data_IF_224664495681
#
_entry.id   IF_224664495681
#
_cell.length_a   1.000
_cell.length_b   1.000
_cell.length_c   1.000
_cell.angle_alpha   90.00
_cell.angle_beta   90.00
_cell.angle_gamma   90.00
#
_symmetry.space_group_name_H-M   'P 1'
#
loop_
_entity.id
_entity.type
_entity.pdbx_description
1 polymer ?
#
# COMPACT_ATOMS: atom_id res chain seq x y z
N UNK A 1 20.52 7.29 -28.01
CA UNK A 1 21.03 7.45 -26.27
C UNK A 1 19.83 8.11 -25.52
N UNK A 2 19.11 7.40 -25.18
CA UNK A 2 18.42 7.66 -23.81
C UNK A 2 19.38 7.69 -22.55
N UNK A 3 19.01 9.32 -22.05
CA UNK A 3 19.80 9.87 -20.62
C UNK A 3 19.10 7.78 -19.84
N UNK A 4 20.22 8.48 -18.54
CA UNK A 4 19.63 6.78 -17.93
C UNK A 4 18.25 7.13 -17.02
N UNK A 5 17.94 8.34 -16.63
CA UNK A 5 16.48 9.08 -16.46
C UNK A 5 15.33 8.42 -16.97
N UNK A 6 15.73 8.52 -18.64
CA UNK A 6 14.52 7.84 -19.33
C UNK A 6 13.82 6.99 -19.36
N UNK A 7 14.66 5.98 -19.21
CA UNK A 7 13.98 4.69 -18.74
C UNK A 7 12.56 4.40 -17.49
N UNK A 8 13.37 5.56 -16.40
CA UNK A 8 12.41 5.54 -15.34
C UNK A 8 11.03 6.35 -15.58
N UNK A 9 10.64 7.31 -16.67
CA UNK A 9 10.25 7.89 -16.68
C UNK A 9 8.98 7.40 -17.92
N UNK A 10 9.62 6.39 -18.63
CA UNK A 10 8.99 5.75 -19.83
C UNK A 10 8.18 5.06 -19.18
N UNK A 11 8.89 4.22 -17.69
CA UNK A 11 8.19 2.98 -16.48
C UNK A 11 7.00 3.74 -15.90
N UNK A 12 7.09 4.90 -15.43
CA UNK A 12 6.35 5.43 -14.61
C UNK A 12 5.21 6.39 -15.54
N UNK A 13 5.25 6.85 -17.26
CA UNK A 13 4.37 6.58 -18.20
C UNK A 13 3.59 5.66 -18.90
N UNK A 14 4.33 3.97 -18.80
CA UNK A 14 3.43 2.99 -18.89
C UNK A 14 2.38 2.60 -17.80
N UNK A 15 3.12 2.29 -16.54
CA UNK A 15 2.45 2.30 -15.65
C UNK A 15 0.92 3.29 -15.40
N UNK A 16 0.97 4.85 -15.40
CA UNK A 16 0.41 5.34 -15.70
C UNK A 16 -1.00 5.34 -16.74
N UNK A 17 -0.60 5.07 -17.71
CA UNK A 17 -1.42 4.71 -18.89
C UNK A 17 -2.25 3.58 -19.05
N UNK A 18 -1.89 2.50 -18.47
CA UNK A 18 -1.49 1.10 -18.11
C UNK A 18 -3.28 1.01 -17.03
N UNK A 19 -2.98 2.50 -16.04
CA UNK A 19 -3.84 2.61 -15.12
C UNK A 19 -5.10 3.37 -15.24
N UNK A 20 -5.01 4.50 -16.58
CA UNK A 20 -5.93 4.97 -17.14
C UNK A 20 -6.63 3.95 -17.74
N UNK A 21 -6.30 3.65 -18.72
CA UNK A 21 -7.41 2.40 -19.31
C UNK A 21 -8.73 2.19 -18.93
N UNK A 22 -9.52 2.91 -19.62
CA UNK A 22 -10.61 2.82 -18.87
C UNK A 22 -11.73 0.92 -19.36
N UNK A 23 -11.49 0.68 -19.95
CA UNK A 23 -11.47 -0.80 -20.29
C UNK A 23 -10.38 -1.66 -20.60
N UNK A 24 -10.28 -3.02 -20.56
CA UNK A 24 -9.56 -4.23 -21.10
C UNK A 24 -9.19 -3.65 -22.04
N UNK A 25 -9.89 -3.68 -23.26
CA UNK A 25 -9.36 -4.04 -24.42
C UNK A 25 -8.25 -2.50 -24.55
N UNK A 26 -9.03 -1.55 -23.76
CA UNK A 26 -7.76 -0.24 -23.95
C UNK A 26 -6.24 -0.30 -23.52
N UNK A 27 -6.14 -1.33 -22.02
CA UNK A 27 -5.50 -1.75 -21.31
C UNK A 27 -4.57 -3.03 -22.15
N UNK A 28 -4.88 -3.65 -23.08
CA UNK A 28 -3.81 -4.67 -23.65
C UNK A 28 -3.54 -3.90 -25.18
N UNK A 29 -3.99 -2.46 -25.80
CA UNK A 29 -3.65 -1.79 -26.48
C UNK A 29 -2.51 -0.82 -26.18
N UNK A 30 -2.60 -0.64 -24.70
CA UNK A 30 -1.61 -0.04 -24.00
C UNK A 30 -0.43 -0.88 -24.10
N UNK A 31 -0.72 -2.19 -23.43
CA UNK A 31 0.77 -3.56 -23.20
C UNK A 31 0.91 -3.64 -24.88
N UNK A 32 0.02 -3.78 -25.78
CA UNK A 32 1.18 -3.75 -27.12
C UNK A 32 1.79 -3.26 -27.89
N UNK A 33 1.24 -1.53 -27.29
CA UNK A 33 2.41 -0.63 -27.60
C UNK A 33 3.72 -0.53 -27.27
N UNK A 34 3.51 -0.94 -25.91
CA UNK A 34 4.79 -0.71 -24.82
C UNK A 34 5.97 -2.05 -25.28
N UNK A 35 5.12 -3.38 -25.74
CA UNK A 35 5.82 -4.85 -25.71
C UNK A 35 6.52 -4.23 -27.43
N UNK A 36 6.00 -3.53 -28.09
CA UNK A 36 6.69 -3.43 -29.23
C UNK A 36 8.11 -2.25 -28.85
N UNK A 37 7.65 -1.46 -28.15
CA UNK A 37 8.98 -0.20 -28.01
C UNK A 37 9.85 -1.01 -27.23
N UNK A 38 9.70 -2.05 -26.45
CA UNK A 38 10.71 -2.73 -25.25
C UNK A 38 11.39 -3.77 -25.94
N UNK A 39 10.53 -4.15 -27.17
CA UNK A 39 11.69 -5.17 -28.03
C UNK A 39 12.51 -4.22 -28.71
N UNK A 40 11.95 -3.42 -29.64
CA UNK A 40 13.07 -1.93 -30.30
C UNK A 40 14.22 -1.37 -29.44
N UNK A 41 14.21 -1.02 -27.91
CA UNK A 41 14.86 -0.94 -26.92
C UNK A 41 15.88 -2.00 -26.84
N UNK A 42 15.54 -3.36 -26.54
CA UNK A 42 16.21 -4.26 -26.08
C UNK A 42 17.01 -4.41 -27.67
N UNK A 43 16.90 -4.14 -28.97
CA UNK A 43 17.62 -4.70 -29.46
C UNK A 43 18.79 -3.76 -29.76
N UNK A 44 18.14 -2.10 -29.78
CA UNK A 44 19.04 -1.84 -29.99
C UNK A 44 20.70 -1.38 -28.34
N UNK A 45 19.97 -1.88 -27.33
CA UNK A 45 21.09 -1.79 -26.25
C UNK A 45 21.79 -3.17 -25.99
N UNK A 46 21.64 -3.96 -26.91
CA UNK A 46 23.09 -4.95 -27.13
C UNK A 46 23.77 -4.62 -27.56
N UNK A 47 24.50 -3.64 -27.50
CA UNK A 47 25.61 -2.57 -28.80
C UNK A 47 26.48 -1.90 -27.57
N UNK A 48 26.61 -1.66 -25.85
CA UNK A 48 27.08 -1.38 -25.29
C UNK A 48 26.89 -1.86 -23.61
N UNK A 49 28.21 -2.45 -23.27
CA UNK A 49 28.52 -3.29 -21.63
C UNK A 49 28.13 -3.09 -20.84
N UNK A 50 28.16 -1.93 -20.03
CA UNK A 50 28.49 -1.99 -18.29
C UNK A 50 26.96 -1.27 -18.02
N UNK A 51 26.24 -0.67 -18.56
CA UNK A 51 24.74 -0.11 -18.45
C UNK A 51 23.57 -1.09 -18.84
N UNK A 52 24.15 -2.59 -19.42
CA UNK A 52 23.21 -3.46 -20.09
C UNK A 52 22.59 -3.99 -18.79
N UNK A 53 22.81 -4.19 -18.39
CA UNK A 53 22.55 -5.30 -17.38
C UNK A 53 20.91 -4.93 -16.28
N UNK A 54 20.66 -3.53 -16.29
CA UNK A 54 19.67 -3.01 -15.53
C UNK A 54 18.91 -2.50 -16.47
N UNK A 55 19.25 -2.63 -17.40
CA UNK A 55 18.15 -1.61 -18.58
C UNK A 55 17.64 -2.86 -19.12
N UNK A 56 18.23 -3.78 -19.73
CA UNK A 56 17.91 -4.97 -20.07
C UNK A 56 16.70 -5.97 -19.15
N UNK A 57 17.01 -6.03 -17.57
CA UNK A 57 16.18 -6.53 -17.16
C UNK A 57 15.13 -6.00 -16.84
N UNK A 58 15.28 -4.70 -16.79
CA UNK A 58 13.52 -3.52 -16.68
C UNK A 58 12.91 -3.30 -18.20
N UNK A 59 13.46 -4.21 -19.37
CA UNK A 59 12.37 -3.94 -20.64
C UNK A 59 11.80 -5.70 -20.41
N UNK A 60 12.50 -6.98 -19.94
CA UNK A 60 12.29 -8.01 -19.69
C UNK A 60 11.38 -8.59 -18.80
N UNK A 61 11.56 -7.43 -17.57
CA UNK A 61 10.12 -7.96 -16.53
C UNK A 61 9.05 -6.46 -17.25
N UNK A 62 8.95 -5.50 -17.79
CA UNK A 62 7.75 -4.75 -18.74
C UNK A 62 7.34 -5.49 -19.60
N UNK A 63 8.30 -6.63 -20.68
CA UNK A 63 7.87 -7.58 -21.76
C UNK A 63 7.22 -9.05 -20.92
N UNK A 64 7.38 -8.89 -19.78
CA UNK A 64 6.75 -10.06 -18.93
C UNK A 64 5.56 -9.85 -18.80
N UNK A 65 5.44 -8.65 -18.15
CA UNK A 65 4.21 -7.88 -17.67
C UNK A 65 3.26 -7.41 -18.82
N UNK A 66 3.75 -7.07 -19.97
CA UNK A 66 2.93 -6.85 -21.40
C UNK A 66 2.48 -8.25 -21.35
N UNK A 67 3.37 -9.28 -21.30
CA UNK A 67 2.88 -10.63 -21.84
C UNK A 67 1.59 -11.19 -20.61
N UNK A 68 1.70 -10.20 -19.90
CA UNK A 68 0.94 -11.38 -18.40
C UNK A 68 -0.07 -10.82 -18.22
N UNK A 69 -0.62 -9.43 -19.03
CA UNK A 69 -1.83 -8.93 -19.37
C UNK A 69 -2.19 -9.22 -20.41
N UNK A 70 -1.80 -10.11 -21.98
CA UNK A 70 -2.32 -10.41 -23.15
C UNK A 70 -2.62 -11.60 -22.61
N UNK A 71 -2.22 -12.69 -21.68
CA UNK A 71 -2.70 -13.83 -21.30
C UNK A 71 -1.94 -14.78 -22.13
N UNK A 72 -0.50 -14.07 -22.73
CA UNK A 72 0.48 -14.62 -23.51
C UNK A 72 1.36 -15.60 -22.46
N UNK A 73 1.58 -17.18 -23.29
CA UNK A 73 2.36 -18.30 -22.13
C UNK A 73 4.06 -18.20 -22.11
N UNK A 74 4.10 -16.49 -22.90
CA UNK A 74 5.80 -16.16 -22.61
C UNK A 74 6.36 -15.45 -21.07
N UNK A 75 5.32 -15.27 -20.19
CA UNK A 75 5.37 -14.91 -18.99
C UNK A 75 6.51 -15.64 -18.33
N UNK A 76 7.40 -14.86 -17.46
CA UNK A 76 7.99 -15.77 -17.14
C UNK A 76 8.13 -16.00 -15.78
N UNK A 77 8.58 -17.45 -15.16
CA UNK A 77 8.20 -17.55 -13.73
C UNK A 77 8.60 -16.91 -12.45
N UNK A 78 9.22 -16.13 -12.89
CA UNK A 78 9.93 -15.55 -11.54
C UNK A 78 8.85 -13.69 -10.98
N UNK A 79 8.03 -13.35 -12.16
CA UNK A 79 6.81 -12.23 -12.33
C UNK A 79 5.62 -12.84 -11.83
N UNK A 80 5.43 -14.43 -12.26
CA UNK A 80 4.38 -15.33 -11.98
C UNK A 80 4.76 -15.64 -10.18
N UNK A 81 5.72 -15.56 -9.76
CA UNK A 81 6.13 -16.11 -8.59
C UNK A 81 5.93 -14.56 -7.61
N UNK A 82 6.85 -13.63 -7.99
CA UNK A 82 6.41 -11.91 -7.13
C UNK A 82 5.13 -11.89 -7.47
N UNK A 83 4.16 -12.08 -8.28
CA UNK A 83 2.41 -11.39 -8.51
C UNK A 83 2.23 -12.64 -7.08
N UNK A 84 2.58 -13.71 -7.25
CA UNK A 84 1.17 -14.56 -6.43
C UNK A 84 1.93 -13.97 -4.99
N UNK A 85 3.11 -13.95 -4.35
CA UNK A 85 3.92 -13.01 -2.99
C UNK A 85 3.30 -12.57 -2.88
N UNK A 86 2.74 -11.59 -3.90
CA UNK A 86 1.89 -10.30 -3.04
C UNK A 86 0.32 -11.09 -3.17
N UNK A 87 -0.21 -12.10 -3.47
CA UNK A 87 -1.66 -12.33 -3.19
C UNK A 87 -1.90 -12.52 -1.63
N UNK A 88 -0.52 -13.22 -1.05
CA UNK A 88 -0.69 -13.43 0.80
C UNK A 88 0.10 -12.62 1.50
N UNK A 89 -0.62 -11.94 2.61
CA UNK A 89 0.73 -11.85 3.34
C UNK A 89 0.21 -12.41 5.05
N UNK A 90 1.22 -13.05 4.99
CA UNK A 90 1.34 -13.80 6.32
C UNK A 90 1.31 -13.63 7.60
N UNK A 91 0.41 -13.89 8.43
CA UNK A 91 0.06 -13.93 9.77
C UNK A 91 1.34 -13.34 10.87
N UNK A 92 2.41 -14.68 10.73
CA UNK A 92 3.50 -14.95 11.38
C UNK A 92 4.36 -13.43 10.49
N UNK A 93 4.87 -12.94 9.49
CA UNK A 93 5.54 -12.07 9.08
C UNK A 93 4.87 -10.42 9.37
N UNK A 94 3.98 -10.41 10.01
CA UNK A 94 3.50 -9.46 10.73
C UNK A 94 3.24 -9.15 12.51
N UNK A 95 3.79 -10.10 13.41
CA UNK A 95 4.22 -10.00 14.32
C UNK A 95 5.16 -9.41 14.80
N UNK A 96 5.04 -8.66 15.71
CA UNK A 96 6.45 -7.77 16.44
C UNK A 96 7.17 -8.68 17.20
N UNK A 97 8.08 -8.19 17.75
CA UNK A 97 8.98 -9.02 19.11
C UNK A 97 8.29 -9.14 19.86
N UNK A 98 6.72 -9.10 20.07
CA UNK A 98 6.27 -9.10 21.45
C UNK A 98 4.96 -10.06 20.83
N UNK A 99 5.12 -10.96 19.88
CA UNK A 99 4.00 -11.82 19.35
C UNK A 99 3.34 -11.45 18.88
N UNK A 100 2.62 -9.96 18.67
CA UNK A 100 1.23 -9.46 18.50
C UNK A 100 1.59 -8.86 17.27
N UNK A 101 0.17 -8.64 15.97
CA UNK A 101 0.41 -7.57 15.33
C UNK A 101 0.04 -6.35 15.53
N UNK A 102 0.83 -5.19 15.19
CA UNK A 102 0.99 -3.85 15.35
C UNK A 102 0.56 -3.10 14.38
N UNK A 103 -0.68 -2.23 14.53
CA UNK A 103 -0.92 -1.29 13.65
C UNK A 103 -1.14 0.36 13.81
N UNK A 104 -0.14 0.83 13.55
CA UNK A 104 0.05 1.92 13.62
C UNK A 104 -1.22 3.00 12.65
N UNK A 105 -1.79 3.83 13.14
CA UNK A 105 -2.38 5.04 12.59
C UNK A 105 -2.73 6.07 12.76
N UNK A 106 -2.33 6.75 11.59
CA UNK A 106 -2.03 8.03 11.19
C UNK A 106 -3.42 9.41 10.94
N UNK A 107 -3.62 10.45 12.08
CA UNK A 107 -4.94 10.50 12.23
C UNK A 107 -4.29 12.61 12.12
N UNK A 108 -5.00 12.99 11.79
CA UNK A 108 -5.28 14.81 11.21
C UNK A 108 -6.26 15.70 12.19
N UNK A 109 -5.57 16.66 12.32
CA UNK A 109 -6.59 17.87 13.03
C UNK A 109 -7.74 18.32 12.32
N UNK A 110 -8.18 18.14 11.22
CA UNK A 110 -8.83 18.62 10.67
C UNK A 110 -10.54 18.45 10.63
N UNK A 111 -11.70 18.85 10.50
CA UNK A 111 -12.69 18.03 10.78
C UNK A 111 -12.95 16.74 10.32
N UNK A 112 -12.31 16.15 8.74
CA UNK A 112 -12.61 14.83 8.44
C UNK A 112 -11.25 13.83 9.29
N UNK A 113 -10.39 14.23 10.09
CA UNK A 113 -9.20 12.93 10.66
C UNK A 113 -10.17 12.86 12.05
N UNK A 114 -10.89 14.33 12.37
CA UNK A 114 -11.56 13.85 14.11
C UNK A 114 -12.58 13.09 13.35
N UNK A 115 -13.62 13.09 12.48
CA UNK A 115 -14.55 12.31 12.20
C UNK A 115 -14.13 10.80 12.04
N UNK A 116 -13.36 10.60 11.41
CA UNK A 116 -12.24 9.10 10.97
C UNK A 116 -12.19 8.55 12.11
N UNK A 117 -11.65 9.22 12.91
CA UNK A 117 -10.68 9.12 14.23
C UNK A 117 -12.27 8.55 15.25
N UNK A 118 -13.16 9.25 15.36
CA UNK A 118 -14.58 9.23 16.13
C UNK A 118 -14.84 7.53 15.67
N UNK A 119 -15.11 7.62 14.06
CA UNK A 119 -15.69 6.26 13.42
C UNK A 119 -14.93 5.14 13.60
N UNK A 120 -13.41 5.17 13.72
CA UNK A 120 -12.39 4.21 14.18
C UNK A 120 -12.85 3.83 15.42
N UNK A 121 -12.75 4.55 16.23
CA UNK A 121 -13.15 4.40 18.30
C UNK A 121 -14.32 3.67 17.96
N UNK A 122 -15.44 4.01 17.42
CA UNK A 122 -16.39 3.57 17.16
C UNK A 122 -16.90 1.97 16.43
N UNK A 123 -16.10 1.83 15.67
CA UNK A 123 -15.68 0.12 15.36
C UNK A 123 -15.76 -0.86 15.91
N UNK A 124 -14.79 -0.50 16.57
CA UNK A 124 -14.17 -1.04 18.04
C UNK A 124 -14.45 -1.03 19.21
N UNK A 125 -15.55 -0.56 19.28
CA UNK A 125 -17.07 -0.80 20.68
C UNK A 125 -17.57 -2.26 20.75
N UNK A 126 -16.79 -3.31 20.57
CA UNK A 126 -17.69 -4.58 20.39
C UNK A 126 -16.95 -5.54 20.88
N UNK A 127 -17.44 -6.64 20.75
CA UNK A 127 -17.35 -7.66 21.71
C UNK A 127 -15.94 -8.01 21.18
N UNK A 128 -14.83 -8.71 22.07
CA UNK A 128 -13.45 -8.89 21.16
C UNK A 128 -12.31 -8.02 21.45
N UNK A 129 -12.83 -6.58 21.92
CA UNK A 129 -11.99 -5.95 21.90
C UNK A 129 -11.56 -5.05 22.79
N UNK A 130 -10.50 -4.22 23.31
CA UNK A 130 -10.92 -3.09 24.45
C UNK A 130 -10.05 -1.85 23.67
N UNK A 131 -10.29 -0.99 24.50
CA UNK A 131 -9.91 0.21 24.24
C UNK A 131 -9.06 1.37 25.18
N UNK A 132 -7.93 1.54 25.65
CA UNK A 132 -7.62 2.65 26.66
C UNK A 132 -7.12 4.15 25.75
N UNK A 133 -7.84 4.48 26.76
CA UNK A 133 -7.37 5.85 26.01
C UNK A 133 -6.36 6.85 26.70
N UNK A 134 -5.45 7.73 26.06
CA UNK A 134 -4.33 8.40 26.54
C UNK A 134 -4.72 9.88 26.40
N UNK A 135 -3.82 10.68 26.62
CA UNK A 135 -3.61 12.38 26.04
C UNK A 135 -3.60 12.32 25.08
N UNK A 136 -2.60 11.82 24.16
CA UNK A 136 -2.53 12.02 23.27
C UNK A 136 -2.44 10.85 21.98
N UNK A 137 -2.95 9.76 22.66
CA UNK A 137 -3.20 8.58 21.60
C UNK A 137 -3.78 7.72 22.64
N UNK A 138 -4.65 6.23 21.49
CA UNK A 138 -5.76 5.35 22.26
C UNK A 138 -5.42 4.29 21.87
N UNK A 139 -5.09 3.48 22.26
CA UNK A 139 -4.63 1.69 21.80
C UNK A 139 -6.25 1.09 21.92
N UNK A 140 -6.37 0.43 20.87
CA UNK A 140 -7.71 -0.70 20.33
C UNK A 140 -6.96 -1.86 20.05
N UNK A 141 -7.04 -2.84 21.33
CA UNK A 141 -6.34 -4.39 21.15
C UNK A 141 -7.44 -5.55 21.32
N UNK A 142 -7.23 -6.28 20.93
CA UNK A 142 -7.55 -7.77 20.48
C UNK A 142 -7.71 -8.12 21.86
N UNK A 143 -8.75 -8.69 22.82
CA UNK A 143 -8.57 -9.12 23.99
C UNK A 143 -7.63 -10.65 23.92
N UNK A 144 -7.85 -11.30 22.70
CA UNK A 144 -6.83 -12.36 22.90
C UNK A 144 -5.61 -12.04 22.99
N UNK A 145 -5.62 -10.72 22.56
CA UNK A 145 -3.98 -10.43 22.50
C UNK A 145 -2.80 -10.39 21.16
N UNK A 146 -3.68 -10.72 20.18
CA UNK A 146 -3.06 -10.99 18.78
C UNK A 146 -2.96 -9.81 18.13
N UNK A 147 -3.74 -8.62 18.57
CA UNK A 147 -3.68 -7.49 17.67
C UNK A 147 -3.52 -6.15 18.27
N UNK A 148 -2.65 -5.23 18.26
CA UNK A 148 -2.47 -3.54 18.92
C UNK A 148 -2.99 -2.39 17.72
N UNK A 149 -3.61 -1.85 18.07
CA UNK A 149 -3.71 -0.64 16.87
C UNK A 149 -3.54 0.61 17.99
N UNK A 150 -2.62 1.95 17.61
CA UNK A 150 -2.39 2.37 17.91
C UNK A 150 -2.64 3.55 17.49
N UNK A 151 -3.32 4.93 17.68
CA UNK A 151 -3.99 5.85 16.92
C UNK A 151 -3.55 7.08 17.62
N UNK A 152 -2.86 7.90 17.01
CA UNK A 152 -2.56 9.40 17.68
C UNK A 152 -4.24 10.40 17.59
N UNK A 153 -4.32 10.86 18.92
CA UNK A 153 -5.76 11.88 18.68
C UNK A 153 -5.16 13.02 17.77
N UNK A 154 -6.68 13.19 16.94
CA UNK A 154 -6.74 14.00 16.02
C UNK A 154 -6.65 15.47 16.86
N UNK A 155 -5.69 15.76 17.31
CA UNK A 155 -5.79 17.24 18.38
C UNK A 155 -5.77 18.80 16.74
N UNK A 156 -6.05 19.54 17.61
CA UNK A 156 -6.23 21.13 17.00
C UNK A 156 -4.85 21.05 15.82
N UNK A 157 -4.84 21.32 14.44
CA UNK A 157 -3.84 21.28 13.45
C UNK A 157 -3.32 22.76 13.79
N UNK A 158 -4.00 23.71 13.92
CA UNK A 158 -3.68 25.10 13.51
C UNK A 158 -2.54 25.46 14.83
N UNK A 159 -2.53 25.04 15.95
CA UNK A 159 -2.04 24.92 16.76
C UNK A 159 -0.91 23.89 16.79
N UNK A 160 -0.88 22.97 15.51
CA UNK A 160 0.20 21.52 15.75
C UNK A 160 0.38 20.99 16.48
N UNK A 161 -1.22 20.67 17.43
CA UNK A 161 -1.62 19.96 18.28
C UNK A 161 -1.57 18.37 18.15
N UNK A 162 -2.44 17.70 16.83
CA UNK A 162 -2.78 16.82 15.87
C UNK A 162 -0.96 16.42 15.47
N UNK A 163 0.42 16.44 15.30
CA UNK A 163 1.64 16.24 14.98
C UNK A 163 2.90 16.31 16.66
N UNK A 164 2.29 16.72 17.57
CA UNK A 164 2.19 16.52 18.79
C UNK A 164 1.93 15.44 19.49
N UNK A 165 0.85 15.04 19.28
CA UNK A 165 0.01 13.67 19.44
C UNK A 165 0.80 12.95 18.86
N UNK A 166 0.83 12.63 17.16
CA UNK A 166 1.99 11.99 16.29
C UNK A 166 2.98 11.57 17.08
N UNK A 167 4.08 12.64 17.46
CA UNK A 167 5.19 12.35 18.42
C UNK A 167 5.29 12.04 19.63
N UNK A 168 3.91 12.27 20.40
CA UNK A 168 4.28 11.31 21.70
C UNK A 168 3.94 10.19 21.56
N UNK A 169 2.84 9.49 21.03
CA UNK A 169 2.61 8.28 20.38
C UNK A 169 4.26 7.72 19.72
N UNK A 170 4.82 8.47 18.94
CA UNK A 170 6.09 7.49 18.43
C UNK A 170 6.99 7.24 19.46
N UNK A 171 7.34 8.28 20.23
CA UNK A 171 7.98 8.59 21.67
C UNK A 171 7.18 7.38 22.19
N UNK A 172 6.53 7.10 22.55
CA UNK A 172 6.19 5.75 23.88
C UNK A 172 6.22 4.65 22.93
N UNK A 173 6.12 4.66 21.40
CA UNK A 173 6.49 2.87 20.76
C UNK A 173 7.17 2.95 20.99
N UNK A 174 8.73 3.52 20.99
CA UNK A 174 9.88 3.70 20.51
C UNK A 174 10.12 2.70 22.03
N UNK A 175 10.25 3.86 22.83
CA UNK A 175 10.51 3.71 24.30
C UNK A 175 9.90 2.22 24.73
N UNK A 176 9.00 1.83 24.24
CA UNK A 176 8.08 0.65 24.29
C UNK A 176 8.80 -0.64 23.89
N UNK A 177 9.80 -0.12 22.49
CA UNK A 177 10.21 -1.25 21.10
C UNK A 177 9.30 -1.65 20.79
N UNK A 178 7.96 -1.16 20.63
CA UNK A 178 6.80 -1.48 19.82
C UNK A 178 6.67 -1.13 18.33
N UNK A 179 7.08 -2.43 17.73
CA UNK A 179 7.30 -1.80 16.31
C UNK A 179 6.09 -2.18 15.35
N UNK A 180 5.67 -1.29 14.40
CA UNK A 180 3.93 -1.51 14.13
C UNK A 180 4.88 -2.00 12.44
N UNK A 181 3.74 -3.10 12.33
CA UNK A 181 4.45 -4.10 11.22
C UNK A 181 3.25 -3.61 9.89
N UNK A 182 2.23 -2.49 10.57
CA UNK A 182 1.10 -2.22 9.89
C UNK A 182 1.01 -0.36 9.68
N UNK A 183 0.93 0.13 8.83
CA UNK A 183 0.69 1.64 8.61
C UNK A 183 -0.57 2.47 7.92
N UNK A 184 -1.17 2.82 8.43
CA UNK A 184 -2.41 3.46 8.24
C UNK A 184 -2.16 4.84 8.37
N UNK A 185 -2.55 5.31 6.99
CA UNK A 185 -2.59 6.74 6.69
C UNK A 185 -4.58 7.06 6.64
N UNK A 186 -4.82 8.01 7.34
CA UNK A 186 -6.47 8.39 8.02
C UNK A 186 -6.18 9.87 7.67
N UNK A 187 -5.08 10.00 6.59
CA UNK A 187 -6.01 12.05 6.32
C UNK A 187 -5.77 12.39 4.83
N UNK A 188 -6.19 13.56 4.49
CA UNK A 188 -5.61 13.91 3.28
C UNK A 188 -4.22 13.76 2.72
N UNK A 189 -4.16 14.14 1.30
CA UNK A 189 -2.99 13.70 0.25
C UNK A 189 -2.33 14.46 0.84
N UNK A 190 -2.08 15.90 1.21
CA UNK A 190 -1.44 16.87 1.30
C UNK A 190 -0.36 16.26 2.92
N UNK A 191 -1.19 15.24 3.69
CA UNK A 191 -0.60 15.18 5.37
C UNK A 191 0.43 13.47 4.81
N UNK A 192 -0.19 13.02 3.66
CA UNK A 192 0.63 11.85 3.10
C UNK A 192 2.39 11.53 3.48
N UNK A 193 2.58 12.87 3.14
CA UNK A 193 4.44 12.73 3.67
C UNK A 193 4.39 12.87 4.89
N UNK A 194 4.06 13.74 5.77
CA UNK A 194 4.02 13.30 7.36
C UNK A 194 4.27 11.64 7.77
N UNK A 195 2.68 11.13 6.60
CA UNK A 195 2.55 10.05 7.62
C UNK A 195 4.23 8.30 7.21
N UNK A 196 4.45 9.19 5.36
CA UNK A 196 5.04 8.65 5.03
C UNK A 196 6.81 8.30 5.53
N UNK A 197 7.00 9.70 6.39
CA UNK A 197 7.66 10.20 7.29
C UNK A 197 8.75 9.10 7.89
N UNK A 198 7.42 8.47 8.94
CA UNK A 198 7.44 8.18 10.37
C UNK A 198 7.01 6.47 9.74
N UNK A 199 7.14 5.80 8.86
CA UNK A 199 7.33 4.56 8.42
C UNK A 199 9.16 4.14 8.47
N UNK A 200 8.67 3.52 9.40
CA UNK A 200 9.77 2.10 9.52
C UNK A 200 9.98 0.96 8.93
N UNK A 201 11.25 0.43 7.98
CA UNK A 201 11.54 -0.53 7.78
C UNK A 201 10.79 -2.13 7.86
N UNK A 202 10.78 -2.07 8.95
CA UNK A 202 9.99 -2.76 9.76
C UNK A 202 8.39 -3.46 8.96
N UNK A 203 7.56 -2.39 8.62
CA UNK A 203 6.58 -2.03 8.06
C UNK A 203 6.20 -3.15 6.81
N UNK A 204 4.99 -4.56 7.23
CA UNK A 204 4.96 -4.91 5.89
C UNK A 204 3.67 -4.49 5.50
N UNK A 205 2.76 -3.88 5.81
CA UNK A 205 1.56 -3.01 4.59
C UNK A 205 1.69 -1.44 5.16
N UNK A 206 1.05 -0.65 4.02
CA UNK A 206 1.04 0.39 4.07
C UNK A 206 -0.27 0.53 3.43
N UNK A 207 -1.47 1.22 4.52
CA UNK A 207 -2.90 1.72 3.35
C UNK A 207 -2.73 2.89 3.40
N UNK A 208 -2.38 3.58 2.38
CA UNK A 208 -2.38 4.76 1.47
C UNK A 208 -3.87 5.41 1.12
N UNK A 209 -4.81 5.32 1.87
CA UNK A 209 -5.96 5.47 1.52
C UNK A 209 -6.66 6.92 1.11
N UNK A 210 -5.55 7.75 0.89
CA UNK A 210 -6.40 9.26 0.79
C UNK A 210 -6.20 9.19 -0.68
N UNK A 211 -6.61 10.31 -1.38
CA UNK A 211 -6.60 10.65 -2.79
C UNK A 211 -5.30 10.45 -3.32
N UNK A 212 -5.36 9.56 -4.70
CA UNK A 212 -4.00 9.78 -5.21
C UNK A 212 -2.76 9.12 -4.06
N UNK A 213 -3.33 8.68 -3.28
CA UNK A 213 -1.95 7.47 -2.69
C UNK A 213 -1.19 6.98 -3.63
N UNK A 214 -1.49 6.62 -4.33
CA UNK A 214 -0.77 5.67 -5.23
C UNK A 214 0.16 6.15 -6.02
N UNK A 215 -0.06 7.47 -6.23
CA UNK A 215 1.53 8.46 -6.73
C UNK A 215 2.51 8.63 -5.87
N UNK A 216 2.44 7.92 -3.97
CA UNK A 216 3.55 7.95 -3.33
C UNK A 216 4.03 6.82 -2.91
N UNK A 217 3.85 5.51 -3.80
CA UNK A 217 4.57 4.26 -4.29
C UNK A 217 5.68 4.07 -3.95
N UNK A 218 6.33 5.29 -4.34
CA UNK A 218 8.28 5.24 -4.26
C UNK A 218 8.30 5.53 -2.91
N UNK A 219 8.00 6.57 -2.73
CA UNK A 219 8.20 7.58 -1.53
C UNK A 219 8.25 6.09 -0.61
N UNK A 220 7.38 5.62 -0.44
CA UNK A 220 6.70 4.16 0.82
C UNK A 220 8.08 3.22 0.54
N UNK A 221 8.22 2.91 -0.81
CA UNK A 221 9.46 2.02 -0.72
C UNK A 221 10.73 2.23 -0.50
N UNK A 222 11.21 3.38 -0.07
CA UNK A 222 12.36 4.32 -0.35
C UNK A 222 12.84 3.78 1.31
N UNK A 223 11.41 3.71 2.05
CA UNK A 223 11.42 3.45 3.70
C UNK A 223 11.72 2.00 4.11
N UNK A 224 10.16 1.09 3.61
CA UNK A 224 10.04 -0.02 3.80
C UNK A 224 10.12 -0.74 2.35
N UNK A 225 11.33 -1.43 1.94
CA UNK A 225 11.22 -1.86 0.54
C UNK A 225 10.11 -3.29 0.38
N UNK A 226 10.25 -3.65 1.36
CA UNK A 226 9.29 -4.97 1.68
C UNK A 226 8.04 -5.66 1.58
N UNK A 227 7.58 -3.53 2.03
CA UNK A 227 6.63 -3.85 2.52
C UNK A 227 5.70 -3.76 0.89
N UNK A 228 3.90 -4.71 1.33
CA UNK A 228 2.82 -4.37 0.62
C UNK A 228 1.91 -2.77 0.79
N UNK A 229 1.62 -2.54 -0.44
CA UNK A 229 0.88 -1.11 -0.41
C UNK A 229 -0.72 -1.15 -0.89
N UNK A 230 -1.19 -0.59 -0.22
CA UNK A 230 -2.80 -0.59 -0.67
C UNK A 230 -2.88 1.11 -0.86
N UNK A 231 -3.40 1.12 -2.07
CA UNK A 231 -3.42 2.76 -2.44
C UNK A 231 -4.56 2.91 -3.05
N UNK A 232 -5.21 4.45 -3.04
CA UNK A 232 -6.53 4.88 -3.95
C UNK A 232 -5.64 5.80 -5.14
N UNK A 233 -6.14 5.51 -6.20
CA UNK A 233 -5.50 6.15 -7.54
C UNK A 233 -6.07 7.45 -7.82
N UNK A 234 -7.54 7.30 -7.52
CA UNK A 234 -8.37 8.36 -7.43
C UNK A 234 -8.38 9.26 -6.13
N UNK A 235 -9.64 8.88 -5.67
CA UNK A 235 -10.64 9.40 -4.29
C UNK A 235 -10.48 8.55 -2.98
N UNK A 236 -9.65 8.71 -2.12
CA UNK A 236 -9.63 8.19 -1.13
C UNK A 236 -10.99 8.51 -0.44
N UNK A 237 -11.65 7.23 -0.01
CA UNK A 237 -12.85 7.47 1.06
C UNK A 237 -12.68 6.90 2.66
N UNK A 238 -12.80 7.61 3.41
CA UNK A 238 -13.05 7.66 5.06
C UNK A 238 -13.83 5.89 5.43
N UNK A 239 -14.61 5.76 4.74
CA UNK A 239 -15.90 4.20 4.72
C UNK A 239 -15.31 3.33 4.25
N UNK A 240 -14.17 3.25 2.64
CA UNK A 240 -13.63 2.17 2.50
C UNK A 240 -12.97 1.94 3.38
N UNK A 241 -11.43 3.14 3.95
CA UNK A 241 -10.61 2.72 4.72
C UNK A 241 -10.80 2.33 6.21
N UNK A 242 -12.29 2.35 7.00
CA UNK A 242 -12.35 2.18 7.74
C UNK A 242 -13.16 0.47 7.55
N UNK A 243 -13.64 0.14 6.29
CA UNK A 243 -14.02 -1.19 5.70
C UNK A 243 -12.71 -1.97 5.52
N UNK A 244 -11.96 -1.77 5.19
CA UNK A 244 -11.04 -2.29 5.00
C UNK A 244 -10.14 -2.84 5.86
N UNK A 245 -9.82 -1.69 7.05
CA UNK A 245 -9.37 -1.88 8.33
C UNK A 245 -10.48 -2.92 8.91
N UNK A 246 -11.24 -2.66 9.02
CA UNK A 246 -11.97 -3.81 9.81
C UNK A 246 -11.68 -5.27 9.20
N UNK A 247 -12.28 -5.51 7.98
CA UNK A 247 -11.98 -6.75 6.93
C UNK A 247 -10.26 -7.56 7.88
N UNK A 248 -9.53 -6.48 7.71
CA UNK A 248 -8.01 -6.87 8.10
C UNK A 248 -7.80 -7.31 9.67
N UNK A 249 -8.58 -6.51 10.07
CA UNK A 249 -8.65 -6.80 11.66
C UNK A 249 -9.27 -8.36 12.70
N UNK A 250 -10.71 -8.68 11.73
CA UNK A 250 -11.56 -9.71 11.48
C UNK A 250 -10.91 -10.87 11.30
N UNK A 251 -9.55 -10.78 10.19
CA UNK A 251 -8.54 -12.07 9.80
C UNK A 251 -7.67 -12.12 10.88
N UNK A 252 -7.05 -10.70 11.11
CA UNK A 252 -5.23 -10.79 12.21
C UNK A 252 -5.97 -11.52 13.60
N UNK A 253 -7.36 -11.25 14.22
CA UNK A 253 -7.79 -11.28 14.96
C UNK A 253 -8.08 -13.22 15.12
N UNK A 254 -7.95 -13.63 14.34
CA UNK A 254 -8.09 -14.92 14.37
C UNK A 254 -6.56 -15.62 13.88
N UNK A 255 -5.93 -14.66 14.05
CA UNK A 255 -4.37 -15.88 13.83
C UNK A 255 -4.04 -15.91 12.22
N UNK A 256 -4.71 -15.37 11.42
CA UNK A 256 -5.20 -15.99 9.53
C UNK A 256 -4.32 -15.05 8.90
N UNK A 257 -3.39 -15.47 7.51
CA UNK A 257 -2.88 -14.73 6.86
C UNK A 257 -4.10 -14.36 5.86
N UNK A 258 -3.35 -12.53 5.69
CA UNK A 258 -4.47 -12.27 4.35
C UNK A 258 -3.91 -12.41 3.27
N UNK A 259 -5.21 -12.95 2.94
CA UNK A 259 -5.47 -13.24 1.76
C UNK A 259 -6.02 -12.50 0.88
N UNK A 260 -5.37 -11.50 0.06
CA UNK A 260 -6.01 -10.52 -0.40
C UNK A 260 -7.35 -10.42 -1.48
N UNK A 261 -7.43 -11.67 -2.40
CA UNK A 261 -8.45 -12.12 -2.82
C UNK A 261 -9.69 -11.80 -2.15
N UNK A 262 -9.73 -12.83 -0.93
CA UNK A 262 -10.83 -12.90 0.03
C UNK A 262 -11.16 -11.45 -0.02
N UNK A 263 -10.34 -10.70 0.75
CA UNK A 263 -10.33 -9.41 1.64
C UNK A 263 -11.39 -8.89 0.33
N UNK A 264 -10.68 -8.31 -1.20
CA UNK A 264 -11.25 -7.72 -1.97
C UNK A 264 -12.93 -8.03 -2.30
N UNK A 265 -13.07 -9.52 -2.23
CA UNK A 265 -14.55 -10.25 -2.42
C UNK A 265 -15.26 -9.87 -1.60
N UNK A 266 -14.71 -9.71 -0.45
CA UNK A 266 -15.57 -9.02 0.71
C UNK A 266 -15.98 -7.89 0.89
N UNK A 267 -15.07 -7.23 0.72
CA UNK A 267 -15.28 -5.55 0.45
C UNK A 267 -15.77 -5.05 -0.95
N UNK A 268 -16.18 -5.65 -1.92
CA UNK A 268 -16.84 -5.88 -3.07
C UNK A 268 -18.59 -6.21 -2.69
N UNK A 269 -18.35 -7.38 -2.08
CA UNK A 269 -20.01 -7.79 -1.67
C UNK A 269 -20.68 -7.06 -0.42
N UNK A 270 -19.97 -6.30 0.49
CA UNK A 270 -20.61 -5.06 1.38
C UNK A 270 -20.56 -3.83 0.99
N UNK A 271 -19.68 -2.94 -0.42
CA UNK A 271 -19.63 -1.87 -0.01
C UNK A 271 -21.11 -1.56 -1.39
N UNK A 272 -21.54 -0.11 -1.02
CA UNK A 272 -22.86 0.01 -1.77
C UNK A 272 -22.70 1.33 -2.00
N UNK A 273 -23.55 2.11 -3.34
CA UNK A 273 -23.30 2.99 -3.77
C UNK A 273 -22.19 4.08 -3.75
N UNK A 274 -21.95 4.85 -4.12
CA UNK A 274 -20.76 5.40 -4.09
C UNK A 274 -19.35 5.14 -3.51
N UNK A 275 -19.34 4.55 -2.72
CA UNK A 275 -18.18 3.82 -1.93
C UNK A 275 -17.96 2.50 -2.76
N UNK A 276 -18.94 1.60 -3.05
CA UNK A 276 -18.45 0.27 -4.31
C UNK A 276 -17.94 1.13 -5.77
N UNK A 277 -18.46 2.19 -6.29
CA UNK A 277 -18.23 2.72 -7.26
C UNK A 277 -16.70 3.07 -6.89
N UNK A 278 -16.23 3.99 -6.34
CA UNK A 278 -14.68 4.67 -5.30
C UNK A 278 -13.85 3.43 -5.32
N UNK A 279 -14.15 2.16 -4.76
CA UNK A 279 -13.70 0.44 -4.54
C UNK A 279 -12.50 0.75 -5.38
N UNK A 280 -13.02 0.84 -6.73
CA UNK A 280 -12.53 0.31 -7.92
C UNK A 280 -10.91 1.18 -8.25
N UNK A 281 -10.96 2.10 -7.52
CA UNK A 281 -9.75 2.80 -7.41
C UNK A 281 -8.78 2.52 -6.44
N UNK A 282 -9.41 1.31 -5.90
CA UNK A 282 -7.97 1.05 -4.78
C UNK A 282 -7.76 -0.07 -5.31
N UNK A 283 -6.14 -0.25 -5.14
CA UNK A 283 -5.26 -1.06 -5.96
C UNK A 283 -5.04 -2.20 -4.86
N UNK A 284 -4.84 -3.29 -4.98
CA UNK A 284 -4.72 -4.32 -4.24
C UNK A 284 -2.81 -4.81 -4.03
N UNK A 285 -2.60 -5.49 -3.49
CA UNK A 285 -0.81 -5.85 -3.75
C UNK A 285 -0.91 -6.46 -4.74
N UNK A 286 -1.57 -7.65 -4.77
CA UNK A 286 -1.82 -8.63 -6.12
C UNK A 286 -1.44 -7.89 -7.34
N UNK A 287 -2.46 -6.89 -7.76
CA UNK A 287 -2.70 -5.88 -9.07
C UNK A 287 -2.02 -5.31 -8.94
N UNK A 288 -0.89 -4.51 -7.94
CA UNK A 288 0.04 -3.37 -8.04
C UNK A 288 1.14 -3.43 -9.26
N UNK A 289 0.99 -3.15 -10.18
CA UNK A 289 2.13 -3.11 -11.18
C UNK A 289 3.11 -2.34 -10.60
N UNK A 290 2.73 -0.92 -10.32
CA UNK A 290 4.17 -0.14 -9.94
C UNK A 290 4.62 -0.53 -8.70
N UNK A 291 4.43 -1.44 -7.38
CA UNK A 291 4.67 -2.31 -6.33
C UNK A 291 5.51 -2.98 -7.14
N UNK A 292 5.31 -4.11 -7.54
CA UNK A 292 6.22 -5.25 -8.66
C UNK A 292 7.59 -4.41 -9.13
N UNK A 293 7.16 -3.54 -9.90
CA UNK A 293 8.40 -2.70 -10.81
C UNK A 293 9.26 -2.23 -9.81
N UNK A 294 8.76 -1.91 -8.98
CA UNK A 294 9.73 -0.94 -8.01
C UNK A 294 10.53 -2.19 -7.11
N UNK A 295 9.94 -3.01 -6.49
CA UNK A 295 10.52 -4.18 -6.24
C UNK A 295 11.41 -4.52 -6.89
N UNK A 296 11.36 -5.36 -7.95
CA UNK A 296 12.32 -5.92 -8.96
C UNK A 296 13.31 -4.48 -9.17
N UNK A 297 13.03 -3.28 -9.40
CA UNK A 297 14.49 -2.72 -9.69
C UNK A 297 14.85 -2.14 -8.53
N UNK A 298 14.32 -2.92 -7.10
CA UNK A 298 15.40 -2.62 -6.04
C UNK A 298 16.16 -3.53 -5.99
N UNK A 299 15.87 -4.89 -6.11
CA UNK A 299 16.31 -6.38 -6.13
C UNK A 299 17.48 -6.32 -6.98
N UNK A 300 17.85 -5.41 -7.76
CA UNK A 300 19.09 -5.31 -8.78
C UNK A 300 20.08 -4.24 -8.41
#
# INVERSE_FOLDING_TARGET
HMPSDTSGYYMRSFVRDLDKAPTLEDAVDVADAFSSITDTCMQNLLLTEIRKNKSIALYRLLDDLCSAVLENDKTNNKTLELLNSLGILGFEALKSSQQKVVIRQYFYGDKDGIQNFDGFINSFKKAGWKTIKQKYWTEVSSINGRVSMYANTPLNEKEELDLKAQDSLTAYLTAGQITPSIIVHRGHSYYANHTIAGIDSSAKLVLLGSCGGYQKLAAVMNHAPETQVIASKQIGRGVINAALLTALSEVLEKGQDIVWRDIWDQMNAQLKGIAKTSFQDYVPPYKNIGLMLLKTYQAQ
#
